data_IF_951749454757
#
_entry.id   IF_951749454757
#
_cell.length_a   1.000
_cell.length_b   1.000
_cell.length_c   1.000
_cell.angle_alpha   90.00
_cell.angle_beta   90.00
_cell.angle_gamma   90.00
#
_symmetry.space_group_name_H-M   'P 1'
#
loop_
_entity.id
_entity.type
_entity.pdbx_description
1 polymer ?
#
# COMPACT_ATOMS: atom_id res chain seq x y z
N UNK A 1 -4.48 -17.77 45.53
CA UNK A 1 -3.21 -17.25 45.14
C UNK A 1 -3.35 -15.94 44.41
N UNK A 2 -2.64 -14.88 45.79
CA UNK A 2 -2.59 -13.87 45.33
C UNK A 2 -1.33 -13.28 44.35
N UNK A 3 -1.93 -13.04 43.25
CA UNK A 3 -1.18 -12.24 42.10
C UNK A 3 -1.03 -10.93 42.16
N UNK A 4 0.22 -10.45 42.08
CA UNK A 4 0.16 -8.43 42.26
C UNK A 4 0.38 -8.18 41.75
N UNK A 5 -0.30 -7.67 40.63
CA UNK A 5 1.22 -6.65 39.20
C UNK A 5 1.04 -5.68 38.99
N UNK A 6 2.12 -5.04 39.01
CA UNK A 6 2.64 -3.78 39.38
C UNK A 6 3.05 -3.64 37.85
N UNK A 7 2.33 -2.56 37.60
CA UNK A 7 2.43 -1.79 36.27
C UNK A 7 2.85 -0.72 36.08
N UNK A 8 4.65 -0.46 35.75
CA UNK A 8 5.42 0.63 36.22
C UNK A 8 5.01 1.40 34.89
N UNK A 9 5.34 2.75 34.99
CA UNK A 9 5.14 3.75 34.07
C UNK A 9 5.94 3.35 32.74
N UNK A 10 5.29 3.06 31.61
CA UNK A 10 6.22 2.60 30.33
C UNK A 10 7.05 4.17 29.95
N UNK A 11 8.18 3.93 30.01
CA UNK A 11 9.20 5.35 29.62
C UNK A 11 9.83 5.10 28.29
N UNK A 12 8.60 5.52 27.05
CA UNK A 12 9.17 5.67 25.67
C UNK A 12 9.88 6.59 25.37
N UNK A 13 11.42 6.92 24.85
CA UNK A 13 12.40 7.59 24.62
C UNK A 13 11.22 8.50 22.98
N UNK A 14 12.07 7.97 22.45
CA UNK A 14 11.99 8.69 21.41
C UNK A 14 11.40 7.67 20.00
N UNK A 15 10.59 7.72 19.46
CA UNK A 15 10.17 6.47 18.46
C UNK A 15 9.97 7.28 17.26
N UNK A 16 10.90 6.89 16.37
CA UNK A 16 10.82 7.32 15.12
C UNK A 16 10.30 6.78 13.86
N UNK A 17 9.46 6.68 13.12
CA UNK A 17 8.62 5.80 12.55
C UNK A 17 9.11 6.63 10.89
N UNK A 18 9.74 5.52 10.23
CA UNK A 18 9.70 6.58 8.63
C UNK A 18 8.90 6.52 7.41
N UNK A 19 8.17 5.29 8.08
CA UNK A 19 6.28 5.01 6.72
C UNK A 19 5.88 4.04 7.84
N UNK A 20 4.68 3.77 7.22
CA UNK A 20 3.75 2.72 7.78
C UNK A 20 3.23 2.51 6.26
N UNK A 21 3.29 0.32 5.55
CA UNK A 21 1.85 0.73 4.95
C UNK A 21 0.86 0.23 5.22
N UNK A 22 0.13 0.09 4.34
CA UNK A 22 -1.36 -0.28 4.32
C UNK A 22 -1.13 -1.56 5.16
N UNK A 23 -2.88 -1.44 5.88
CA UNK A 23 -2.45 -2.20 7.40
C UNK A 23 -1.76 -2.73 8.09
N UNK A 24 -1.41 -1.36 8.64
CA UNK A 24 -0.09 -1.11 10.02
C UNK A 24 -0.76 -0.92 11.25
N UNK A 25 0.01 -1.54 12.40
CA UNK A 25 -0.28 -0.91 13.82
C UNK A 25 1.01 -1.08 14.42
N UNK A 26 1.41 0.31 15.15
CA UNK A 26 2.40 0.21 15.62
C UNK A 26 1.55 0.31 17.41
N UNK A 27 1.58 -0.76 18.12
CA UNK A 27 1.29 -0.90 19.31
C UNK A 27 3.10 -0.68 20.46
N UNK A 28 2.44 0.31 21.70
CA UNK A 28 3.09 0.18 22.91
C UNK A 28 2.63 0.19 23.96
N UNK A 29 3.01 -0.74 24.56
CA UNK A 29 2.63 -1.33 26.14
C UNK A 29 1.70 -2.37 26.07
N UNK A 30 0.84 -2.79 26.57
CA UNK A 30 -0.08 -4.20 26.40
C UNK A 30 -1.33 -4.05 26.04
N UNK A 31 -1.54 -4.92 24.90
CA UNK A 31 -3.31 -4.97 24.94
C UNK A 31 -3.72 -6.23 24.57
N UNK A 32 -4.83 -6.85 25.16
CA UNK A 32 -5.68 -7.95 25.77
C UNK A 32 -5.58 -8.42 23.77
N UNK A 33 -6.44 -8.00 23.31
CA UNK A 33 -6.88 -8.34 22.06
C UNK A 33 -6.99 -7.45 20.77
N UNK A 34 -6.11 -7.60 19.67
CA UNK A 34 -6.05 -6.88 18.51
C UNK A 34 -6.99 -7.87 17.44
N UNK A 35 -8.44 -7.06 17.17
CA UNK A 35 -9.11 -7.44 16.25
C UNK A 35 -9.17 -6.80 14.63
N UNK A 36 -8.64 -7.50 14.35
CA UNK A 36 -8.43 -7.04 12.85
C UNK A 36 -9.21 -7.38 11.43
N UNK A 37 -10.35 -6.97 11.31
CA UNK A 37 -11.17 -7.43 9.79
C UNK A 37 -10.88 -6.49 8.83
N UNK A 38 -11.08 -7.75 8.08
CA UNK A 38 -10.98 -6.96 5.99
C UNK A 38 -12.01 -7.40 5.50
N UNK A 39 -13.03 -6.54 5.37
CA UNK A 39 -14.26 -6.96 4.85
C UNK A 39 -13.80 -6.91 3.26
N UNK A 40 -13.57 -7.34 2.16
CA UNK A 40 -13.38 -7.44 0.79
C UNK A 40 -15.34 -7.47 0.02
N UNK A 41 -15.96 -6.31 0.04
CA UNK A 41 -17.04 -5.99 -0.75
C UNK A 41 -17.14 -6.59 -2.07
N UNK A 42 -16.26 -7.11 -2.40
CA UNK A 42 -16.72 -6.72 -4.19
C UNK A 42 -16.92 -8.40 -4.59
N UNK A 43 -18.02 -8.50 -4.90
CA UNK A 43 -18.20 -10.14 -5.26
C UNK A 43 -16.89 -10.61 -6.31
N UNK A 44 -17.23 -11.84 -6.60
CA UNK A 44 -16.31 -12.63 -7.42
C UNK A 44 -16.29 -12.52 -8.76
N UNK A 45 -17.62 -11.74 -9.39
CA UNK A 45 -17.87 -11.49 -10.81
C UNK A 45 -16.94 -9.88 -10.63
N UNK A 46 -16.78 -8.98 -9.53
CA UNK A 46 -16.22 -7.46 -9.79
C UNK A 46 -14.40 -7.98 -9.65
N UNK A 47 -14.38 -8.94 -9.26
CA UNK A 47 -12.63 -9.08 -9.52
C UNK A 47 -12.62 -8.53 -11.38
N UNK A 48 -12.17 -7.11 -11.28
CA UNK A 48 -11.84 -6.54 -12.55
C UNK A 48 -10.33 -6.93 -13.00
N UNK A 49 -10.42 -8.66 -13.36
CA UNK A 49 -8.40 -8.37 -14.33
C UNK A 49 -8.13 -7.14 -14.77
N UNK A 50 -6.65 -7.39 -14.30
CA UNK A 50 -5.57 -6.50 -14.64
C UNK A 50 -5.32 -5.12 -14.87
N UNK A 51 -4.40 -4.42 -14.51
CA UNK A 51 -3.64 -2.65 -14.48
C UNK A 51 -3.88 -3.10 -16.20
N UNK A 52 -4.86 -2.71 -16.94
CA UNK A 52 -4.34 -1.91 -18.33
C UNK A 52 -3.57 -0.69 -18.14
N UNK A 53 -2.32 -1.42 -17.63
CA UNK A 53 -1.21 -0.02 -18.02
C UNK A 53 -1.68 0.76 -19.43
N UNK A 54 -1.67 2.05 -19.42
CA UNK A 54 -1.69 2.38 -20.35
C UNK A 54 -0.28 2.44 -21.07
N UNK A 55 0.13 1.24 -22.20
CA UNK A 55 1.22 2.44 -23.21
C UNK A 55 0.86 3.48 -23.68
N UNK A 56 1.23 4.45 -23.21
CA UNK A 56 1.04 5.61 -24.02
C UNK A 56 1.78 5.48 -25.71
N UNK A 57 0.91 5.65 -26.33
CA UNK A 57 1.37 6.00 -27.85
C UNK A 57 2.25 7.37 -27.56
N UNK A 58 3.23 7.57 -27.48
CA UNK A 58 4.19 8.71 -27.70
C UNK A 58 5.11 8.46 -28.87
N UNK A 59 4.42 8.74 -30.10
CA UNK A 59 5.70 8.92 -31.12
C UNK A 59 5.42 8.36 -32.26
N UNK A 60 3.94 8.81 -32.92
CA UNK A 60 3.77 9.43 -34.42
C UNK A 60 4.81 9.94 -34.85
N UNK A 61 6.44 9.61 -34.77
CA UNK A 61 7.04 10.66 -36.00
C UNK A 61 6.70 10.61 -37.22
N UNK A 62 6.00 11.16 -37.86
CA UNK A 62 5.92 11.57 -39.28
C UNK A 62 6.44 12.70 -39.23
N UNK A 63 7.87 12.10 -40.03
CA UNK A 63 9.23 12.35 -40.72
C UNK A 63 9.05 12.32 -41.91
N UNK A 64 8.04 13.85 -42.18
CA UNK A 64 8.00 14.36 -43.90
C UNK A 64 9.26 13.88 -44.61
N UNK A 65 9.89 13.00 -44.55
CA UNK A 65 11.47 12.29 -45.19
C UNK A 65 11.04 11.33 -46.08
N UNK A 66 9.90 10.88 -46.41
CA UNK A 66 9.73 10.16 -47.66
C UNK A 66 9.18 10.38 -48.93
N UNK A 67 9.22 11.56 -48.74
CA UNK A 67 8.44 12.55 -50.28
C UNK A 67 9.42 12.71 -51.24
N UNK A 68 10.41 12.46 -51.07
CA UNK A 68 11.07 12.62 -51.74
C UNK A 68 12.23 12.11 -51.83
N UNK A 69 11.87 10.65 -52.10
CA UNK A 69 13.20 9.87 -52.93
C UNK A 69 12.34 9.33 -54.30
N UNK A 70 12.85 10.21 -54.92
CA UNK A 70 12.73 9.57 -56.80
C UNK A 70 11.38 9.45 -57.15
N UNK A 71 10.58 10.05 -57.86
CA UNK A 71 10.68 10.43 -59.72
C UNK A 71 11.47 9.39 -60.36
#
# INVERSE_FOLDING_TARGET
MNIEVHNWGINVGNIQVEGVGSSSVLLIGDNEQIFLSSFFDTPPESFTFGNIIPLAPQGLRRDSRWKNVHQ
#
